data_IF_122087419237
#
_entry.id   IF_122087419237
#
_cell.length_a   1.000
_cell.length_b   1.000
_cell.length_c   1.000
_cell.angle_alpha   90.00
_cell.angle_beta   90.00
_cell.angle_gamma   90.00
#
_symmetry.space_group_name_H-M   'P 1'
#
loop_
_entity.id
_entity.type
_entity.pdbx_description
1 polymer ?
#
# COMPACT_ATOMS: atom_id res chain seq x y z
N UNK A 1 -15.25 9.55 9.93
CA UNK A 1 -14.28 8.94 10.59
C UNK A 1 -13.82 10.29 11.42
N UNK A 2 -14.10 10.39 13.17
CA UNK A 2 -13.16 11.33 13.57
C UNK A 2 -11.56 11.47 13.90
N UNK A 3 -11.11 12.55 13.91
CA UNK A 3 -9.54 12.00 14.26
C UNK A 3 -9.04 10.98 15.14
N UNK A 4 -9.97 10.39 16.52
CA UNK A 4 -9.56 9.39 17.23
C UNK A 4 -9.80 8.15 16.40
N UNK A 5 -10.65 8.44 15.50
CA UNK A 5 -10.70 7.16 14.63
C UNK A 5 -9.89 6.53 14.04
N UNK A 6 -9.48 7.64 13.27
CA UNK A 6 -8.19 7.77 12.34
C UNK A 6 -6.89 7.81 12.84
N UNK A 7 -6.55 7.97 14.33
CA UNK A 7 -5.15 7.57 14.85
C UNK A 7 -5.33 6.10 15.27
N UNK A 8 -6.72 5.34 15.85
CA UNK A 8 -6.90 4.52 16.50
C UNK A 8 -6.73 3.15 15.20
N UNK A 9 -7.02 3.44 13.92
CA UNK A 9 -7.02 2.94 12.34
C UNK A 9 -5.23 2.83 11.88
N UNK A 10 -4.80 3.95 12.41
CA UNK A 10 -3.32 3.79 11.84
C UNK A 10 -2.69 3.47 12.82
N UNK A 11 -2.91 2.89 14.45
CA UNK A 11 -2.37 2.40 15.46
C UNK A 11 -2.46 0.55 14.78
N UNK A 12 -3.34 0.48 14.35
CA UNK A 12 -3.80 -1.12 13.82
C UNK A 12 -2.87 -1.48 12.68
N UNK A 13 -2.77 -0.51 11.49
CA UNK A 13 -2.41 -0.37 10.36
C UNK A 13 -0.86 -0.76 10.79
N UNK A 14 -0.12 0.38 11.48
CA UNK A 14 1.55 -0.10 12.27
C UNK A 14 1.96 -1.43 12.60
N UNK A 15 0.84 -1.58 13.50
CA UNK A 15 1.26 -3.20 13.97
C UNK A 15 0.92 -4.22 13.16
N UNK A 16 0.11 -4.30 12.00
CA UNK A 16 -0.24 -5.14 10.88
C UNK A 16 1.01 -5.19 9.57
N UNK A 17 1.56 -3.96 9.39
CA UNK A 17 3.01 -3.66 8.09
C UNK A 17 3.90 -3.83 9.45
N UNK A 18 4.13 -3.08 10.29
CA UNK A 18 5.14 -4.51 10.94
C UNK A 18 5.88 -5.59 10.84
N UNK A 19 4.44 -6.19 10.66
CA UNK A 19 4.90 -7.88 10.82
C UNK A 19 4.73 -8.57 9.66
N UNK A 20 4.54 -7.61 8.60
CA UNK A 20 4.62 -8.26 7.17
C UNK A 20 5.96 -8.19 6.51
N UNK A 21 5.91 -9.16 5.54
CA UNK A 21 7.21 -9.06 5.00
C UNK A 21 7.19 -8.12 3.64
N UNK A 22 7.95 -7.12 3.43
CA UNK A 22 8.36 -6.44 1.68
C UNK A 22 8.14 -6.93 0.92
N UNK A 23 8.29 -8.45 0.63
CA UNK A 23 8.40 -8.98 0.03
C UNK A 23 7.57 -10.21 0.36
N UNK A 24 6.08 -10.06 -0.01
CA UNK A 24 4.93 -11.47 0.31
C UNK A 24 4.63 -12.54 -0.88
N UNK A 25 4.81 -13.65 -0.41
CA UNK A 25 4.60 -14.60 -1.20
C UNK A 25 2.72 -15.40 -1.40
N UNK A 26 3.10 -15.55 -2.22
CA UNK A 26 1.04 -16.09 -2.35
C UNK A 26 0.57 -17.66 -2.79
N UNK A 27 1.07 -18.38 -2.44
CA UNK A 27 0.85 -19.56 -1.91
C UNK A 27 -0.25 -20.26 -2.95
N UNK A 28 -1.48 -19.73 -2.89
CA UNK A 28 -2.85 -20.55 -2.99
C UNK A 28 -3.88 -19.24 -3.41
N UNK A 29 -4.69 -19.38 -3.95
CA UNK A 29 -5.78 -18.50 -4.42
C UNK A 29 -5.73 -17.80 -6.10
N UNK A 30 -6.62 -17.17 -5.92
CA UNK A 30 -6.26 -16.36 -7.39
C UNK A 30 -6.11 -15.09 -6.85
N UNK A 31 -4.79 -14.44 -7.28
CA UNK A 31 -4.24 -13.26 -7.50
C UNK A 31 -4.90 -12.07 -8.49
N UNK A 32 -5.43 -11.08 -7.90
CA UNK A 32 -6.34 -10.10 -8.61
C UNK A 32 -5.29 -9.32 -8.48
N UNK A 33 -4.76 -8.12 -9.63
CA UNK A 33 -3.78 -7.08 -9.24
C UNK A 33 -4.89 -5.67 -9.54
N UNK A 34 -4.42 -4.61 -8.54
CA UNK A 34 -5.01 -3.50 -8.97
C UNK A 34 -3.93 -2.20 -9.19
N UNK A 35 -3.97 -1.71 -10.16
CA UNK A 35 -2.92 -0.85 -10.06
C UNK A 35 -3.10 1.02 -9.29
N UNK A 36 -3.06 1.92 -9.75
CA UNK A 36 -3.48 3.42 -8.86
C UNK A 36 -4.37 3.57 -8.68
N UNK A 37 -5.25 3.97 -7.71
CA UNK A 37 -6.43 4.76 -7.42
C UNK A 37 -6.23 5.66 -7.20
N UNK A 38 -5.50 6.64 -6.80
CA UNK A 38 -5.48 8.40 -6.59
C UNK A 38 -6.34 8.64 -6.22
N UNK A 39 -6.82 8.34 -4.91
CA UNK A 39 -8.37 8.75 -3.85
C UNK A 39 -9.44 8.65 -4.76
N UNK A 40 -9.61 7.52 -6.06
CA UNK A 40 -11.10 7.96 -6.44
C UNK A 40 -11.40 6.48 -5.67
N UNK A 41 -12.28 7.01 -4.41
CA UNK A 41 -12.80 6.10 -3.05
C UNK A 41 -13.65 5.35 -4.15
N UNK A 42 -14.49 5.59 -5.00
CA UNK A 42 -15.89 4.88 -6.01
C UNK A 42 -15.12 3.54 -6.46
N UNK A 43 -13.97 3.98 -7.33
CA UNK A 43 -13.87 2.78 -8.44
C UNK A 43 -13.15 1.91 -6.87
N UNK A 44 -12.71 1.85 -6.04
CA UNK A 44 -11.47 1.45 -5.42
C UNK A 44 -12.74 0.20 -4.05
N UNK A 45 -13.77 1.27 -4.05
CA UNK A 45 -15.18 0.31 -3.07
C UNK A 45 -15.89 -0.70 -4.22
N UNK A 46 -16.25 -0.19 -5.23
CA UNK A 46 -16.53 -1.14 -6.78
C UNK A 46 -15.31 -2.36 -6.73
N UNK A 47 -14.15 -2.51 -6.96
CA UNK A 47 -13.35 -2.95 -7.13
C UNK A 47 -13.41 -4.10 -5.51
N UNK A 48 -12.91 -3.61 -4.36
CA UNK A 48 -13.15 -4.38 -3.18
C UNK A 48 -14.62 -5.41 -2.94
N UNK A 49 -15.78 -4.24 -3.30
CA UNK A 49 -17.37 -5.55 -2.98
C UNK A 49 -17.13 -6.45 -4.25
N UNK A 50 -16.44 -6.54 -5.32
CA UNK A 50 -16.62 -7.48 -6.52
C UNK A 50 -15.20 -8.57 -6.02
N UNK A 51 -14.65 -8.26 -5.90
CA UNK A 51 -13.11 -9.42 -6.13
C UNK A 51 -12.37 -9.70 -4.99
N UNK A 52 -13.21 -8.90 -3.61
CA UNK A 52 -12.24 -9.03 -2.18
C UNK A 52 -13.59 -10.23 -1.66
N UNK A 53 -12.74 -11.63 -1.29
CA UNK A 53 -13.69 -13.13 -1.12
C UNK A 53 -12.73 -13.74 -0.80
N UNK A 54 -13.01 -15.27 -0.08
CA UNK A 54 -12.60 -16.34 0.45
C UNK A 54 -11.21 -16.81 -1.09
N UNK A 55 -11.94 -16.93 -1.82
CA UNK A 55 -11.01 -17.08 -2.92
C UNK A 55 -9.92 -16.23 -3.95
N UNK A 56 -9.98 -15.41 -3.80
CA UNK A 56 -8.84 -14.44 -4.26
C UNK A 56 -8.29 -13.71 -3.27
N UNK A 57 -6.86 -13.59 -3.92
CA UNK A 57 -6.00 -12.40 -3.00
C UNK A 57 -5.88 -10.92 -4.23
N UNK A 58 -6.89 -10.27 -2.90
CA UNK A 58 -6.70 -8.94 -3.93
C UNK A 58 -5.54 -7.89 -3.47
N UNK A 59 -4.82 -8.26 -4.23
CA UNK A 59 -3.22 -6.56 -4.49
C UNK A 59 -3.58 -5.64 -5.08
N UNK A 60 -3.47 -4.73 -4.23
CA UNK A 60 -3.01 -3.32 -4.84
C UNK A 60 -1.71 -2.98 -4.98
N UNK A 61 -1.47 -2.41 -5.87
CA UNK A 61 0.00 -1.79 -6.23
C UNK A 61 0.53 -0.73 -5.65
N UNK A 62 -0.12 -0.03 -5.17
CA UNK A 62 0.10 1.44 -4.57
C UNK A 62 -0.44 2.64 -5.12
N UNK A 63 -0.27 3.82 -5.37
CA UNK A 63 -0.08 4.79 -5.27
C UNK A 63 -2.11 5.19 -5.19
N UNK A 64 -2.44 5.18 -3.45
CA UNK A 64 -3.68 5.46 -3.27
C UNK A 64 -3.73 6.73 -2.99
N UNK A 65 -2.78 7.56 -3.01
CA UNK A 65 -3.09 9.06 -2.13
C UNK A 65 -3.08 9.94 -3.39
N UNK A 66 -3.33 11.30 -2.81
CA UNK A 66 -2.90 12.28 -4.30
C UNK A 66 -3.82 12.00 -5.68
N UNK A 67 -3.27 13.24 -6.43
CA UNK A 67 -4.20 13.41 -7.81
C UNK A 67 -5.88 13.38 -7.57
N UNK A 68 -6.65 12.86 -6.71
CA UNK A 68 -7.63 12.81 -6.79
C UNK A 68 -8.24 13.50 -5.22
N UNK A 69 -9.89 13.73 -5.76
CA UNK A 69 -10.04 14.42 -4.57
C UNK A 69 -10.58 14.24 -3.55
N UNK A 70 -10.36 12.32 -3.03
CA UNK A 70 -10.78 11.98 -1.97
C UNK A 70 -9.62 11.19 -1.51
N UNK A 71 -8.54 11.33 -1.76
CA UNK A 71 -7.38 10.59 -1.07
C UNK A 71 -7.16 9.99 0.44
N UNK A 72 -7.67 10.86 1.15
CA UNK A 72 -7.92 10.80 2.98
C UNK A 72 -8.91 9.75 2.99
N UNK A 73 -10.02 9.61 2.40
CA UNK A 73 -11.36 8.81 2.23
C UNK A 73 -10.92 6.96 1.72
N UNK A 74 -10.24 7.68 0.75
CA UNK A 74 -9.82 6.28 -0.25
C UNK A 74 -8.39 5.32 0.70
N UNK A 75 -7.51 5.81 1.34
CA UNK A 75 -6.66 4.99 2.38
C UNK A 75 -7.55 4.77 3.65
N UNK A 76 -7.95 5.27 4.17
CA UNK A 76 -8.76 5.44 5.45
C UNK A 76 -9.71 3.79 5.17
N UNK A 77 -10.41 3.77 3.94
CA UNK A 77 -11.22 2.42 3.71
C UNK A 77 -10.32 1.61 3.04
N UNK A 78 -9.29 1.50 2.08
CA UNK A 78 -8.08 0.61 1.96
C UNK A 78 -7.61 0.19 3.45
N UNK A 79 -7.14 0.82 4.26
CA UNK A 79 -6.80 0.55 5.77
C UNK A 79 -7.73 -0.34 6.33
N UNK A 80 -8.97 0.32 6.56
CA UNK A 80 -9.86 -0.46 7.57
C UNK A 80 -10.20 -1.82 6.79
N UNK A 81 -9.84 -2.04 5.28
CA UNK A 81 -10.50 -2.70 4.48
C UNK A 81 -9.56 -4.10 4.77
N UNK A 82 -7.92 -3.91 5.03
CA UNK A 82 -6.89 -4.82 5.22
C UNK A 82 -6.87 -5.06 6.52
N UNK A 83 -7.65 -4.72 7.62
CA UNK A 83 -7.76 -4.87 9.17
C UNK A 83 -8.62 -6.23 8.65
N UNK A 84 -9.94 -5.84 8.35
CA UNK A 84 -11.25 -6.92 8.32
C UNK A 84 -10.44 -7.93 7.45
N UNK A 85 -9.82 -7.92 6.49
CA UNK A 85 -9.49 -9.06 5.85
C UNK A 85 -7.72 -9.51 5.52
N UNK A 86 -6.81 -9.17 6.30
CA UNK A 86 -5.53 -9.52 6.48
C UNK A 86 -4.72 -10.58 5.49
N UNK A 87 -5.62 -11.66 5.60
CA UNK A 87 -4.97 -12.87 4.74
C UNK A 87 -5.63 -12.75 3.04
N UNK A 88 -6.20 -11.95 2.87
CA UNK A 88 -6.92 -11.63 1.54
C UNK A 88 -6.85 -10.39 0.32
N UNK A 89 -6.23 -9.25 1.24
CA UNK A 89 -6.30 -8.01 0.74
C UNK A 89 -4.87 -7.78 1.09
N UNK A 90 -3.96 -7.15 0.17
CA UNK A 90 -2.62 -6.97 0.10
C UNK A 90 -2.97 -5.86 -0.44
N UNK A 91 -1.82 -5.04 0.05
CA UNK A 91 -1.50 -3.39 0.14
C UNK A 91 0.23 -2.95 -0.23
N UNK A 92 0.05 -2.80 -1.52
CA UNK A 92 2.05 -2.60 -1.95
C UNK A 92 1.73 -0.80 -1.76
N UNK A 93 3.55 -0.88 -1.53
CA UNK A 93 3.89 0.87 -1.25
C UNK A 93 3.74 1.34 -2.95
N UNK A 94 3.18 2.39 -3.30
CA UNK A 94 3.59 3.64 -4.39
C UNK A 94 4.30 4.72 -4.02
N UNK A 95 4.86 4.88 -5.17
CA UNK A 95 6.04 6.12 -4.68
C UNK A 95 5.11 7.56 -4.07
N UNK A 96 3.98 7.87 -4.37
CA UNK A 96 3.15 8.60 -3.62
C UNK A 96 2.66 8.12 -1.68
N UNK A 97 3.01 6.51 -1.37
CA UNK A 97 3.41 6.58 0.05
C UNK A 97 4.60 6.77 0.52
N UNK A 98 5.38 6.46 -0.40
CA UNK A 98 6.88 6.52 -0.11
C UNK A 98 7.08 8.12 0.04
N UNK A 99 6.64 8.94 0.73
CA UNK A 99 6.42 10.36 1.21
C UNK A 99 7.99 10.70 2.48
N UNK A 100 7.87 9.92 3.35
CA UNK A 100 9.55 10.12 3.98
C UNK A 100 11.05 10.13 3.20
N UNK A 101 10.78 9.36 1.68
CA UNK A 101 11.81 9.46 1.08
C UNK A 101 12.07 10.13 0.04
N UNK A 102 10.92 10.88 -0.62
CA UNK A 102 10.44 11.76 -1.42
C UNK A 102 9.42 12.43 -1.64
N UNK A 103 9.43 14.06 -2.01
CA UNK A 103 8.26 14.62 -2.01
C UNK A 103 7.97 14.04 -3.72
N UNK A 104 7.41 13.32 -4.45
CA UNK A 104 6.40 13.21 -5.45
C UNK A 104 5.46 14.25 -5.43
N UNK A 105 5.30 14.50 -6.92
CA UNK A 105 4.26 15.71 -7.60
C UNK A 105 3.33 15.15 -8.15
N UNK A 106 1.77 15.45 -7.79
CA UNK A 106 1.03 16.55 -6.46
C UNK A 106 1.28 15.50 -5.75
N UNK A 107 1.08 16.38 -4.51
CA UNK A 107 1.10 15.69 -3.15
C UNK A 107 0.62 16.60 -2.26
N UNK A 108 -0.78 16.79 -2.79
CA UNK A 108 -1.57 17.85 -2.25
C UNK A 108 -2.64 16.73 -0.97
N UNK A 109 -2.54 15.42 -1.01
CA UNK A 109 -2.91 14.57 0.11
C UNK A 109 -1.79 15.06 1.59
N UNK A 110 -0.74 14.57 1.25
CA UNK A 110 0.23 15.18 2.05
C UNK A 110 0.33 16.74 2.88
N UNK A 111 -0.08 17.79 1.84
CA UNK A 111 0.56 19.24 2.18
C UNK A 111 -1.00 19.76 2.89
N UNK A 112 -1.85 18.68 2.51
CA UNK A 112 -3.19 18.92 3.15
C UNK A 112 -3.60 18.21 4.50
N UNK A 113 -2.89 17.94 5.16
CA UNK A 113 -2.94 17.22 6.37
C UNK A 113 -2.30 18.19 7.43
N UNK A 114 -2.54 18.37 8.82
CA UNK A 114 -1.72 18.80 9.63
C UNK A 114 -0.41 17.94 9.95
N UNK A 115 0.27 18.67 10.69
CA UNK A 115 1.85 18.33 10.81
C UNK A 115 1.74 16.52 11.93
N UNK A 116 0.90 16.50 12.57
CA UNK A 116 0.70 15.41 13.57
C UNK A 116 0.04 14.29 12.60
N UNK A 117 -0.73 14.37 11.76
CA UNK A 117 -1.52 13.62 10.99
C UNK A 117 -0.48 12.92 9.84
N UNK A 118 -0.21 13.88 9.49
CA UNK A 118 1.22 13.85 8.12
C UNK A 118 2.62 12.83 8.66
N UNK A 119 2.95 13.30 10.00
CA UNK A 119 3.68 12.25 10.53
C UNK A 119 3.27 10.92 10.21
N UNK A 120 1.88 10.53 11.30
CA UNK A 120 1.46 9.34 11.33
C UNK A 120 1.26 8.38 10.25
N UNK A 121 0.57 9.28 9.27
CA UNK A 121 0.85 8.40 7.99
C UNK A 121 1.98 8.35 7.48
N UNK A 122 2.87 9.24 7.40
CA UNK A 122 4.40 8.94 6.82
C UNK A 122 5.01 7.53 7.64
N UNK A 123 4.87 7.52 8.95
CA UNK A 123 5.46 6.40 10.07
C UNK A 123 4.42 5.49 9.07
N UNK A 124 3.36 4.98 9.00
CA UNK A 124 2.46 3.68 9.10
C UNK A 124 2.79 3.23 6.82
N UNK A 125 2.41 4.24 6.34
CA UNK A 125 2.85 4.14 4.98
C UNK A 125 4.11 3.72 4.76
N UNK A 126 5.31 3.70 4.87
CA UNK A 126 5.95 3.32 4.99
C UNK A 126 6.63 2.37 5.28
N UNK A 127 5.64 1.84 5.92
CA UNK A 127 5.80 0.40 6.44
C UNK A 127 4.93 -0.77 4.95
N UNK A 128 4.32 -0.21 4.29
CA UNK A 128 3.99 -1.12 3.19
C UNK A 128 4.72 -2.09 2.55
N UNK A 129 4.22 -3.02 2.14
CA UNK A 129 5.48 -4.07 1.39
C UNK A 129 5.54 -3.99 0.18
N UNK A 130 6.50 -4.19 -0.44
CA UNK A 130 7.47 -3.69 -1.87
C UNK A 130 6.55 -4.18 -3.07
N UNK A 131 6.57 -5.57 -2.26
CA UNK A 131 6.75 -6.52 -3.54
C UNK A 131 5.14 -7.61 -3.34
N UNK A 132 4.42 -8.67 -4.22
CA UNK A 132 4.24 -9.53 -4.22
C UNK A 132 4.56 -10.72 -5.02
N UNK A 133 4.93 -12.06 -4.83
CA UNK A 133 5.44 -12.60 -5.69
C UNK A 133 4.38 -14.00 -5.63
N UNK A 134 4.12 -14.78 -6.79
CA UNK A 134 2.76 -16.21 -6.45
C UNK A 134 3.66 -17.25 -7.38
N UNK A 135 2.76 -18.54 -6.74
CA UNK A 135 3.70 -19.54 -6.83
C UNK A 135 3.91 -20.20 -8.44
N UNK A 136 3.10 -19.71 -9.39
CA UNK A 136 3.40 -19.40 -10.63
C UNK A 136 4.26 -18.89 -11.17
N UNK A 137 5.36 -18.10 -10.53
CA UNK A 137 6.10 -16.89 -10.92
C UNK A 137 5.94 -15.67 -11.32
N UNK A 138 5.06 -15.13 -10.94
CA UNK A 138 4.12 -13.70 -11.24
C UNK A 138 5.02 -12.78 -10.30
N UNK A 139 5.41 -11.64 -10.35
CA UNK A 139 6.26 -10.81 -9.32
C UNK A 139 5.12 -9.36 -9.97
N UNK A 140 4.54 -8.45 -8.76
CA UNK A 140 4.13 -7.52 -8.83
C UNK A 140 4.37 -6.76 -7.94
N UNK A 141 4.68 -5.58 -8.40
CA UNK A 141 5.00 -4.28 -7.41
C UNK A 141 4.84 -2.68 -8.11
N UNK A 142 4.72 -1.66 -7.60
CA UNK A 142 4.19 -0.84 -8.73
C UNK A 142 5.10 0.02 -9.49
N UNK A 143 6.43 0.22 -9.36
CA UNK A 143 7.17 0.29 -10.34
C UNK A 143 7.81 -0.35 -11.47
N UNK A 144 9.16 -0.69 -11.49
CA UNK A 144 9.85 -1.37 -12.07
C UNK A 144 10.52 -2.59 -10.91
N UNK A 145 11.10 -3.73 -11.70
CA UNK A 145 12.04 -4.86 -11.05
C UNK A 145 13.49 -3.96 -10.18
N UNK A 146 13.42 -3.74 -8.84
CA UNK A 146 14.94 -3.20 -8.25
C UNK A 146 16.05 -3.99 -8.79
N UNK A 147 16.86 -3.17 -9.19
CA UNK A 147 18.24 -4.10 -9.31
C UNK A 147 19.07 -4.70 -8.37
N UNK A 148 18.54 -6.17 -8.01
CA UNK A 148 18.82 -7.01 -6.94
C UNK A 148 19.30 -8.51 -7.65
N UNK A 149 19.83 -9.09 -6.73
CA UNK A 149 20.97 -10.84 -7.24
C UNK A 149 19.87 -11.50 -6.97
N UNK A 150 18.78 -11.58 -6.14
CA UNK A 150 17.36 -12.41 -5.86
C UNK A 150 16.23 -11.85 -5.26
N UNK A 151 15.14 -12.70 -5.61
CA UNK A 151 13.85 -11.88 -5.29
C UNK A 151 13.70 -11.63 -3.83
N UNK A 152 14.74 -12.49 -3.11
CA UNK A 152 14.37 -12.48 -1.46
C UNK A 152 15.07 -11.41 -0.87
N UNK A 153 16.10 -10.54 -1.69
CA UNK A 153 16.72 -9.17 -1.69
C UNK A 153 15.85 -7.94 -1.47
N UNK A 154 14.63 -7.99 -2.21
CA UNK A 154 13.64 -6.94 -2.54
C UNK A 154 13.23 -6.83 -0.40
N UNK A 155 13.36 -7.81 -0.11
CA UNK A 155 13.14 -7.92 1.53
C UNK A 155 14.03 -6.77 2.85
N UNK A 156 15.00 -6.64 1.64
CA UNK A 156 16.21 -5.93 2.40
C UNK A 156 16.90 -4.73 1.69
N UNK A 157 15.75 -3.92 0.85
CA UNK A 157 15.37 -2.32 0.47
C UNK A 157 15.44 -1.63 1.50
N UNK A 158 16.19 -0.20 1.33
CA UNK A 158 15.66 0.72 2.50
C UNK A 158 15.10 1.40 1.53
N UNK A 159 13.95 2.01 2.34
CA UNK A 159 13.12 3.61 1.62
C UNK A 159 14.27 4.35 1.67
N UNK A 160 13.84 4.98 0.29
CA UNK A 160 14.86 6.52 -0.01
C UNK A 160 15.88 5.57 -0.90
N UNK A 161 16.83 4.08 -0.76
CA UNK A 161 17.76 3.49 -1.37
C UNK A 161 17.19 3.68 -3.32
N UNK A 162 18.23 4.10 -3.66
CA UNK A 162 18.60 3.37 -5.43
C UNK A 162 17.84 2.69 -5.81
N UNK A 163 17.59 1.28 -5.23
CA UNK A 163 16.71 0.10 -5.20
C UNK A 163 14.88 0.17 -5.23
N UNK A 164 14.91 1.28 -4.19
CA UNK A 164 13.38 1.97 -3.73
C UNK A 164 13.00 2.62 -4.20
N UNK A 165 13.77 3.32 -4.96
CA UNK A 165 12.91 4.75 -6.21
C UNK A 165 13.00 3.83 -7.93
N UNK A 166 13.37 2.52 -8.08
CA UNK A 166 13.21 1.53 -8.77
C UNK A 166 11.81 1.33 -8.97
N UNK A 167 11.71 0.95 -7.95
CA UNK A 167 10.15 0.50 -7.19
C UNK A 167 8.90 1.44 -7.53
#
# INVERSE_FOLDING_TARGET
MTRADIEELLNEAEKTFASEAKLIQLETGRAIFVGDTHGDLEATERIIHKYLNSDNNLVFLGDYVDRGPASLANINFLLGQKMEHPDSLYLLMGNHEGYAAGNFHPADFWDGLDVELRQRYSEVLSQLPLAVSTSNGVIALHGALPDVSGLEDISRIKLGSAEWHQI
#
